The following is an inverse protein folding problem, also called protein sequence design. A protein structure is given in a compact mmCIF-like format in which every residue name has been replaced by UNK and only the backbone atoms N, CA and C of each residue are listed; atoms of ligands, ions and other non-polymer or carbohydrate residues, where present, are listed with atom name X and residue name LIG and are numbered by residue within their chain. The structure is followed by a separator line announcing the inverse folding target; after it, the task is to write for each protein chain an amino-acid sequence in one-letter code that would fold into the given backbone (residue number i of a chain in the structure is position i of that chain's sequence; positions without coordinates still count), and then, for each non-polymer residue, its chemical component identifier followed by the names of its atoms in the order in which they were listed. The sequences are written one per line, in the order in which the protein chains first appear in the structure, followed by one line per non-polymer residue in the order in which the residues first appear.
data_IF_147495798726
#
_entry.id   IF_147495798726
#
_cell.length_a   1.000
_cell.length_b   1.000
_cell.length_c   1.000
_cell.angle_alpha   90.00
_cell.angle_beta   90.00
_cell.angle_gamma   90.00
#
_symmetry.space_group_name_H-M   'P 1'
#
loop_
_entity.id
_entity.type
_entity.pdbx_description
1 polymer ?
#
# COMPACT_ATOMS: atom_id res chain seq x y z
N UNK A 1 -3.57 3.45 24.84
CA UNK A 1 -4.28 4.97 24.73
C UNK A 1 -4.11 5.35 23.25
N UNK A 2 -4.61 4.69 22.21
CA UNK A 2 -3.85 5.27 21.46
C UNK A 2 -3.87 6.61 20.82
N UNK A 3 -3.11 7.10 20.04
CA UNK A 3 -3.70 8.96 19.79
C UNK A 3 -5.02 8.91 19.02
N UNK A 4 -5.26 10.07 19.12
CA UNK A 4 -6.65 9.75 18.28
C UNK A 4 -6.07 11.18 16.90
N UNK A 5 -6.30 9.99 15.44
CA UNK A 5 -6.09 10.85 14.50
C UNK A 5 -6.16 12.23 14.33
N UNK A 6 -5.06 13.03 13.80
CA UNK A 6 -5.44 14.16 13.27
C UNK A 6 -6.83 14.32 12.28
N UNK A 7 -6.96 15.63 12.26
CA UNK A 7 -8.20 16.05 11.02
C UNK A 7 -7.60 15.83 9.80
N UNK A 8 -8.30 14.84 8.74
CA UNK A 8 -8.23 14.85 7.25
C UNK A 8 -7.76 16.00 6.72
N UNK A 9 -6.43 15.95 6.17
CA UNK A 9 -5.83 16.85 5.29
C UNK A 9 -4.30 17.74 6.40
N UNK A 10 -4.53 17.37 7.52
CA UNK A 10 -3.55 17.79 8.42
C UNK A 10 -2.21 17.57 8.59
N UNK A 11 -1.85 15.91 7.62
CA UNK A 11 -0.79 15.94 7.93
C UNK A 11 -0.07 15.54 6.51
N UNK A 12 1.05 15.58 5.76
CA UNK A 12 1.33 15.27 4.55
C UNK A 12 1.21 13.97 4.41
N UNK A 13 0.86 13.17 3.36
CA UNK A 13 1.20 11.99 2.68
C UNK A 13 2.82 11.57 2.66
N UNK A 14 3.48 10.36 3.03
CA UNK A 14 4.37 10.10 2.71
C UNK A 14 4.89 10.32 1.30
N UNK A 15 3.81 10.55 0.40
CA UNK A 15 4.52 11.11 -0.96
C UNK A 15 4.92 12.83 -0.83
N UNK A 16 4.24 13.40 -0.35
CA UNK A 16 4.46 15.03 0.40
C UNK A 16 4.99 15.29 0.82
N UNK A 17 5.50 14.58 2.05
CA UNK A 17 6.19 14.61 2.87
C UNK A 17 7.41 14.30 2.77
N UNK A 18 7.98 13.20 1.99
CA UNK A 18 9.33 12.56 1.65
C UNK A 18 9.46 11.74 2.59
N UNK A 19 10.29 10.51 1.98
CA UNK A 19 11.15 9.23 2.97
C UNK A 19 12.27 9.41 2.23
N UNK A 20 13.12 9.23 3.10
CA UNK A 20 14.57 8.61 3.23
C UNK A 20 14.60 7.42 2.40
N UNK A 21 15.29 7.35 1.25
CA UNK A 21 15.00 5.70 0.96
C UNK A 21 16.22 4.80 1.36
N UNK A 22 17.16 5.51 2.33
CA UNK A 22 17.88 4.48 2.93
C UNK A 22 17.22 4.02 4.58
N UNK A 23 16.11 4.27 4.65
CA UNK A 23 15.15 4.56 5.38
C UNK A 23 14.35 2.96 5.76
N UNK A 24 13.84 2.99 4.03
CA UNK A 24 12.72 1.81 4.15
C UNK A 24 13.97 1.31 3.29
N UNK A 25 15.00 0.90 3.07
CA UNK A 25 15.89 -0.25 2.24
C UNK A 25 16.57 -0.90 3.71
N UNK A 26 16.45 -0.43 4.94
CA UNK A 26 16.96 -0.75 6.54
C UNK A 26 15.81 -1.41 6.89
N UNK A 27 14.69 -0.67 6.71
CA UNK A 27 13.47 -1.80 7.18
C UNK A 27 13.10 -2.78 6.33
N UNK A 28 13.17 -2.65 5.13
CA UNK A 28 12.96 -4.04 4.22
C UNK A 28 13.70 -4.92 4.15
N UNK A 29 15.48 -4.97 4.75
CA UNK A 29 16.45 -5.56 4.71
C UNK A 29 16.13 -6.37 5.94
N UNK A 30 15.49 -5.62 6.90
CA UNK A 30 15.33 -6.46 8.31
C UNK A 30 13.61 -7.44 7.99
N UNK A 31 12.85 -6.89 7.64
CA UNK A 31 11.48 -7.74 7.24
C UNK A 31 12.08 -8.74 6.60
N UNK A 32 13.22 -8.33 5.50
CA UNK A 32 13.60 -9.84 4.30
C UNK A 32 14.05 -10.90 5.42
N UNK A 33 14.68 -10.72 6.31
CA UNK A 33 15.68 -11.31 7.06
C UNK A 33 14.16 -12.21 8.13
N UNK A 34 13.43 -11.46 8.38
CA UNK A 34 12.25 -12.08 9.38
C UNK A 34 11.32 -13.32 8.22
N UNK A 35 11.42 -12.83 6.97
CA UNK A 35 10.76 -14.11 6.46
C UNK A 35 11.47 -15.10 6.38
N UNK A 36 12.96 -15.28 5.78
CA UNK A 36 13.83 -15.88 6.06
C UNK A 36 14.04 -16.56 6.91
N UNK A 37 13.76 -16.23 7.77
CA UNK A 37 13.73 -17.27 9.22
C UNK A 37 12.75 -18.15 9.38
N UNK A 38 11.55 -17.58 9.18
CA UNK A 38 10.12 -18.02 9.21
C UNK A 38 10.26 -18.91 8.22
N UNK A 39 10.55 -18.73 7.16
CA UNK A 39 10.94 -19.80 5.88
C UNK A 39 11.57 -21.37 5.98
N UNK A 40 12.72 -20.93 6.37
CA UNK A 40 13.84 -21.94 7.16
C UNK A 40 13.59 -22.71 8.19
N UNK A 41 12.45 -21.79 9.56
CA UNK A 41 12.79 -22.65 10.45
C UNK A 41 13.79 -22.08 11.40
N UNK A 42 14.84 -21.79 10.89
CA UNK A 42 16.08 -21.89 11.64
C UNK A 42 16.26 -20.15 12.44
N UNK A 43 16.61 -19.96 13.41
CA UNK A 43 16.78 -18.87 14.79
C UNK A 43 15.50 -18.47 15.01
N UNK A 44 15.59 -17.29 15.47
CA UNK A 44 14.69 -16.72 16.38
C UNK A 44 13.65 -15.61 16.06
N UNK A 45 12.76 -16.09 15.06
CA UNK A 45 11.68 -14.68 14.39
C UNK A 45 11.32 -13.76 15.38
N UNK A 46 11.02 -12.20 15.06
CA UNK A 46 10.61 -11.25 15.83
C UNK A 46 9.20 -11.16 15.97
N UNK A 47 8.50 -12.30 16.20
CA UNK A 47 7.08 -12.39 16.01
C UNK A 47 6.44 -12.14 17.85
N UNK A 48 5.32 -11.36 18.00
CA UNK A 48 5.14 -10.20 19.09
C UNK A 48 5.92 -9.25 19.61
N UNK A 49 6.66 -9.00 18.67
CA UNK A 49 7.82 -7.44 18.59
C UNK A 49 7.51 -6.58 17.91
N UNK A 50 7.39 -5.16 18.48
CA UNK A 50 7.59 -4.04 18.12
C UNK A 50 8.55 -3.64 17.52
N UNK A 51 9.73 -3.08 16.84
CA UNK A 51 10.95 -2.53 16.71
C UNK A 51 10.82 -1.60 16.17
N UNK A 52 11.34 0.01 17.46
CA UNK A 52 11.31 1.25 16.92
C UNK A 52 12.76 1.23 16.90
N UNK A 53 13.02 2.25 15.44
CA UNK A 53 14.55 2.18 15.39
C UNK A 53 14.60 4.11 14.81
N UNK A 54 15.10 4.95 16.12
CA UNK A 54 15.43 5.99 15.94
C UNK A 54 16.26 6.31 14.89
N UNK A 55 16.29 6.43 13.70
CA UNK A 55 18.01 6.84 12.84
C UNK A 55 18.38 8.29 12.82
N UNK A 56 17.69 8.92 13.52
CA UNK A 56 18.51 10.43 13.57
C UNK A 56 19.72 10.46 14.99
N UNK A 57 19.27 9.32 16.11
CA UNK A 57 20.12 8.65 16.90
C UNK A 57 20.06 7.60 16.81
N UNK A 58 20.50 6.84 16.36
CA UNK A 58 20.66 5.71 15.81
C UNK A 58 20.31 4.67 17.41
N UNK A 59 19.03 4.67 17.74
CA UNK A 59 18.88 4.04 18.64
C UNK A 59 17.42 2.63 18.34
N UNK A 60 17.81 1.81 18.72
CA UNK A 60 17.18 0.36 18.66
C UNK A 60 16.31 -0.36 19.87
N UNK A 61 15.12 0.25 19.96
CA UNK A 61 14.03 -0.25 20.71
C UNK A 61 13.24 -1.22 20.32
N UNK A 62 13.34 -2.46 21.36
CA UNK A 62 12.59 -3.46 21.04
C UNK A 62 10.99 -3.35 22.11
N UNK A 63 9.64 -3.22 22.18
CA UNK A 63 8.49 -3.79 22.74
C UNK A 63 7.96 -5.22 22.79
N UNK A 64 7.82 -5.82 23.34
CA UNK A 64 6.91 -7.05 23.51
C UNK A 64 5.75 -6.43 23.33
N UNK A 65 5.41 -6.95 22.62
CA UNK A 65 3.38 -6.94 21.90
C UNK A 65 2.69 -7.81 22.72
N UNK A 66 1.50 -7.91 23.54
CA UNK A 66 1.04 -8.92 23.66
C UNK A 66 -0.81 -8.96 23.20
N UNK A 67 -1.15 -9.86 22.87
CA UNK A 67 -2.80 -10.34 22.42
C UNK A 67 -3.71 -9.45 23.14
N UNK A 68 -4.70 -8.48 23.00
CA UNK A 68 -5.44 -8.10 23.78
C UNK A 68 -6.75 -9.31 23.50
N UNK A 69 -7.15 -9.72 24.42
CA UNK A 69 -8.07 -10.74 24.47
C UNK A 69 -9.35 -10.00 23.93
N UNK A 70 -9.48 -8.60 24.75
CA UNK A 70 -10.57 -7.80 24.73
C UNK A 70 -10.66 -7.30 23.14
N UNK A 71 -9.67 -7.69 22.48
CA UNK A 71 -9.79 -7.09 20.98
C UNK A 71 -11.24 -6.93 20.08
N UNK A 72 -11.85 -5.84 19.23
CA UNK A 72 -12.59 -6.11 18.91
C UNK A 72 -12.61 -6.97 17.60
N UNK A 73 -11.30 -6.79 16.94
CA UNK A 73 -11.11 -7.76 15.62
C UNK A 73 -10.54 -8.80 15.72
N UNK A 74 -9.69 -9.30 16.80
CA UNK A 74 -9.07 -10.49 17.19
C UNK A 74 -9.06 -11.37 18.54
N UNK A 75 -10.30 -10.82 19.45
CA UNK A 75 -10.42 -11.19 20.58
C UNK A 75 -11.07 -12.43 20.76
N UNK A 76 -11.69 -12.63 21.96
CA UNK A 76 -12.24 -13.70 22.16
C UNK A 76 -13.70 -13.41 21.83
N UNK A 77 -14.71 -12.09 21.89
CA UNK A 77 -15.25 -11.91 21.39
C UNK A 77 -15.55 -10.52 20.22
N UNK A 78 -14.83 -10.75 18.74
CA UNK A 78 -14.84 -9.93 18.18
C UNK A 78 -16.07 -9.35 17.84
N UNK A 79 -16.33 -8.19 17.28
CA UNK A 79 -17.52 -7.23 17.07
C UNK A 79 -16.98 -6.56 15.94
N UNK A 80 -15.80 -6.27 14.93
CA UNK A 80 -16.07 -5.90 13.92
C UNK A 80 -15.42 -7.41 12.88
N UNK A 81 -16.59 -7.16 12.35
CA UNK A 81 -16.82 -8.61 11.41
C UNK A 81 -16.14 -8.02 9.76
N UNK A 82 -16.18 -6.76 9.66
CA UNK A 82 -15.99 -6.87 7.72
C UNK A 82 -15.23 -4.98 8.27
N UNK A 83 -14.32 -4.92 7.07
CA UNK A 83 -13.33 -3.74 6.94
C UNK A 83 -14.11 -2.53 7.20
N UNK A 84 -14.06 -1.77 7.86
CA UNK A 84 -14.36 -0.04 7.65
C UNK A 84 -13.90 0.18 5.81
N UNK A 85 -14.92 1.24 5.83
CA UNK A 85 -14.99 1.94 4.42
C UNK A 85 -13.67 3.16 4.80
N UNK A 86 -12.20 2.89 4.09
CA UNK A 86 -11.04 3.77 4.26
C UNK A 86 -11.50 4.61 4.00
N UNK A 87 -12.10 4.92 2.79
CA UNK A 87 -12.41 6.48 1.95
C UNK A 87 -13.29 7.11 2.80
N UNK A 88 -14.67 6.63 3.41
CA UNK A 88 -15.44 7.51 4.44
C UNK A 88 -14.51 7.67 5.50
N UNK A 89 -14.41 6.66 6.53
CA UNK A 89 -13.33 7.05 7.30
C UNK A 89 -12.19 8.31 7.65
N UNK A 90 -11.73 8.29 6.31
CA UNK A 90 -10.24 9.18 6.18
C UNK A 90 -10.83 10.43 5.76
N UNK A 91 -12.82 10.48 5.24
CA UNK A 91 -13.04 12.00 4.73
C UNK A 91 -12.35 12.42 3.12
N UNK A 92 -12.09 10.48 2.47
CA UNK A 92 -11.25 11.17 0.97
C UNK A 92 -12.56 10.78 0.20
N UNK A 93 -12.96 11.85 -0.50
CA UNK A 93 -14.29 11.30 -1.17
C UNK A 93 -13.62 10.76 -2.76
N UNK A 94 -14.36 10.03 -2.61
CA UNK A 94 -13.90 8.82 -3.27
C UNK A 94 -13.67 9.72 -4.64
N UNK A 95 -13.23 9.51 -6.31
CA UNK A 95 -12.70 10.10 -6.91
C UNK A 95 -14.08 9.59 -7.63
N UNK A 96 -14.49 10.79 -8.84
CA UNK A 96 -15.86 10.73 -9.77
C UNK A 96 -15.39 9.25 -9.95
N UNK A 97 -16.90 8.63 -10.18
CA UNK A 97 -17.24 7.77 -11.12
C UNK A 97 -16.63 7.39 -12.67
N UNK A 98 -15.62 7.03 -12.86
CA UNK A 98 -15.17 7.21 -14.31
C UNK A 98 -15.30 5.92 -14.65
N UNK A 99 -16.37 5.62 -15.75
CA UNK A 99 -16.44 4.63 -16.73
C UNK A 99 -15.48 3.79 -16.69
N UNK A 100 -15.66 2.54 -16.59
CA UNK A 100 -14.55 1.40 -16.85
C UNK A 100 -14.69 0.46 -18.11
N UNK A 101 -13.67 -0.12 -18.64
CA UNK A 101 -13.58 -0.74 -19.51
C UNK A 101 -13.13 -2.05 -19.26
N UNK A 102 -13.30 -3.08 -19.73
CA UNK A 102 -12.37 -4.74 -19.44
C UNK A 102 -11.52 -4.40 -20.72
N UNK A 103 -10.25 -5.20 -20.52
CA UNK A 103 -9.33 -5.66 -21.97
C UNK A 103 -10.39 -6.35 -22.75
N UNK A 104 -11.32 -7.25 -22.35
CA UNK A 104 -11.85 -7.64 -23.28
C UNK A 104 -13.11 -6.94 -24.13
N UNK A 105 -13.64 -5.69 -23.99
CA UNK A 105 -14.37 -5.32 -24.31
C UNK A 105 -13.40 -3.84 -25.22
N UNK A 106 -12.18 -3.33 -24.57
CA UNK A 106 -11.51 -2.82 -25.33
C UNK A 106 -11.42 -3.66 -26.83
N UNK A 107 -10.90 -4.79 -26.44
CA UNK A 107 -10.39 -5.66 -27.71
C UNK A 107 -11.59 -5.69 -28.97
N UNK A 108 -13.15 -5.92 -28.29
CA UNK A 108 -14.00 -6.09 -29.49
C UNK A 108 -14.28 -4.43 -29.79
N UNK A 109 -14.14 -3.46 -29.01
CA UNK A 109 -14.60 -2.05 -30.02
C UNK A 109 -13.67 -1.89 -30.88
N UNK A 110 -12.57 -2.51 -30.51
CA UNK A 110 -10.92 -2.27 -31.47
C UNK A 110 -11.70 -3.27 -32.93
N UNK A 111 -11.82 -4.35 -33.07
CA UNK A 111 -12.39 -5.45 -33.65
C UNK A 111 -13.37 -4.99 -34.49
N UNK A 112 -14.51 -4.04 -33.79
CA UNK A 112 -15.49 -3.23 -34.83
C UNK A 112 -15.15 -2.31 -35.48
N UNK A 113 -13.82 -1.71 -35.26
CA UNK A 113 -13.60 -0.80 -35.71
C UNK A 113 -13.92 0.89 -35.03
N UNK A 114 -14.52 0.77 -33.86
CA UNK A 114 -15.16 2.09 -33.64
C UNK A 114 -14.46 3.00 -33.41
N UNK A 115 -14.51 4.18 -33.66
CA UNK A 115 -13.49 5.26 -33.42
C UNK A 115 -13.52 5.46 -31.66
N UNK A 116 -12.03 5.45 -31.28
CA UNK A 116 -11.44 5.87 -30.02
C UNK A 116 -10.24 6.51 -29.93
N UNK A 117 -10.05 6.96 -28.92
CA UNK A 117 -8.48 7.81 -28.49
C UNK A 117 -8.02 6.72 -27.42
N UNK A 118 -6.77 6.13 -27.23
CA UNK A 118 -6.10 5.47 -26.32
C UNK A 118 -5.00 5.98 -26.26
N UNK A 119 -5.28 6.72 -24.61
CA UNK A 119 -3.82 7.75 -23.76
C UNK A 119 -3.17 6.70 -22.99
N UNK A 120 -1.83 6.16 -23.17
CA UNK A 120 -1.17 5.65 -22.53
C UNK A 120 -0.92 6.58 -21.13
N UNK A 121 -0.68 6.37 -20.33
CA UNK A 121 -0.47 7.50 -19.23
C UNK A 121 0.73 6.45 -18.40
N UNK A 122 1.59 5.75 -18.87
CA UNK A 122 2.93 4.84 -18.16
C UNK A 122 3.80 5.91 -18.23
N UNK A 123 5.16 5.55 -18.36
CA UNK A 123 6.23 6.25 -18.25
C UNK A 123 7.04 5.57 -19.45
N UNK A 124 7.75 6.98 -19.70
CA UNK A 124 8.58 6.68 -21.20
C UNK A 124 9.41 5.07 -21.82
N UNK A 125 9.85 4.56 -20.18
CA UNK A 125 10.71 3.43 -20.25
C UNK A 125 9.86 2.32 -20.45
N UNK A 126 8.76 2.17 -19.54
CA UNK A 126 7.43 1.39 -19.89
C UNK A 126 6.66 0.95 -21.11
N UNK A 127 6.63 2.14 -21.80
CA UNK A 127 5.78 2.23 -22.77
C UNK A 127 6.70 1.72 -23.98
N UNK A 128 8.36 2.27 -23.84
CA UNK A 128 9.00 1.59 -24.45
C UNK A 128 9.21 0.15 -24.87
N UNK A 129 9.49 -0.17 -23.53
CA UNK A 129 8.91 -2.08 -23.38
C UNK A 129 8.10 -2.79 -24.44
N UNK A 130 6.92 -2.44 -23.75
CA UNK A 130 5.63 -2.62 -25.01
C UNK A 130 4.20 -1.66 -24.75
N UNK A 131 3.67 -1.54 -25.26
CA UNK A 131 2.56 -0.74 -25.92
C UNK A 131 1.21 -1.77 -26.67
N UNK A 132 0.06 -1.08 -26.12
CA UNK A 132 -0.86 -1.48 -27.23
C UNK A 132 -0.93 -0.62 -28.51
N UNK A 133 -0.89 -1.52 -29.75
CA UNK A 133 -0.96 -0.77 -31.00
C UNK A 133 -2.04 0.01 -31.06
N UNK A 134 -1.48 1.76 -31.39
CA UNK A 134 -2.50 2.73 -31.77
C UNK A 134 -2.70 3.31 -30.40
N UNK A 135 -2.22 3.44 -29.26
CA UNK A 135 -1.83 4.13 -28.08
C UNK A 135 -1.15 5.54 -28.57
N UNK A 136 -1.79 6.60 -27.36
CA UNK A 136 -0.66 7.62 -27.57
C UNK A 136 -0.20 8.22 -26.48
N UNK A 137 1.27 8.48 -25.73
CA UNK A 137 2.29 8.24 -24.43
C UNK A 137 1.91 9.84 -24.24
N UNK A 138 0.94 10.24 -22.96
CA UNK A 138 0.74 10.95 -22.39
C UNK A 138 2.25 12.18 -22.17
N UNK A 139 2.70 13.34 -22.94
CA UNK A 139 3.90 13.90 -22.77
C UNK A 139 3.97 14.97 -21.59
#
# INVERSE_FOLDING_TARGET
MAPRPPRPGLVPTCAEGGVLGVLTGLVGTLQALEVIKLVTGIGTPFIGKLLHMDTLGVRFRTFNLRRDPACPFCGENPSITEPIDYTGFCGMTPPPDVPTLTVHDLHSLRQQGQPHFLLDVREPDEHATARIAGSTLIR
#
